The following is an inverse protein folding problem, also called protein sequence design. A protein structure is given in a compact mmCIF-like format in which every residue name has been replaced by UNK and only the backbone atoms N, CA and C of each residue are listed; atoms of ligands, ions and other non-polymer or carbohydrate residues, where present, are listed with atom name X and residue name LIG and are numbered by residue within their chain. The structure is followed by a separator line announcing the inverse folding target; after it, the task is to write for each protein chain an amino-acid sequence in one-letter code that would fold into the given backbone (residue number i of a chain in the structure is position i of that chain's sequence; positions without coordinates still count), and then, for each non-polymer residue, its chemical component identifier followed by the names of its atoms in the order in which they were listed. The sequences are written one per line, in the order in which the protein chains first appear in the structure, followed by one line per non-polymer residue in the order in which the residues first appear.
data_IF_078197124419
#
_entry.id   IF_078197124419
#
_cell.length_a   1.000
_cell.length_b   1.000
_cell.length_c   1.000
_cell.angle_alpha   90.00
_cell.angle_beta   90.00
_cell.angle_gamma   90.00
#
_symmetry.space_group_name_H-M   'P 1'
#
loop_
_entity.id
_entity.type
_entity.pdbx_description
1 polymer ?
#
# COMPACT_ATOMS: atom_id res chain seq x y z
N UNK A 1 -6.38 -10.39 -15.51
CA UNK A 1 -6.57 -9.03 -16.42
C UNK A 1 -7.71 -8.36 -15.99
N UNK A 2 -8.33 -8.70 -14.98
CA UNK A 2 -9.67 -7.75 -14.72
C UNK A 2 -8.53 -6.44 -13.33
N UNK A 3 -7.59 -6.54 -12.80
CA UNK A 3 -6.95 -5.64 -12.32
C UNK A 3 -6.06 -4.93 -12.66
N UNK A 4 -5.63 -5.25 -13.81
CA UNK A 4 -5.13 -4.25 -14.88
C UNK A 4 -5.83 -3.56 -15.45
N UNK A 5 -7.07 -3.51 -15.74
CA UNK A 5 -8.03 -2.80 -16.74
C UNK A 5 -8.69 -1.85 -15.11
N UNK A 6 -9.04 -2.08 -14.18
CA UNK A 6 -9.26 -0.97 -13.16
C UNK A 6 -8.47 0.24 -12.98
N UNK A 7 -6.76 -0.43 -12.88
CA UNK A 7 -5.52 0.27 -12.44
C UNK A 7 -5.72 1.47 -13.70
N UNK A 8 -5.59 0.99 -14.86
CA UNK A 8 -5.52 1.52 -15.90
C UNK A 8 -6.46 2.72 -15.97
N UNK A 9 -7.80 2.38 -15.88
CA UNK A 9 -8.98 3.55 -15.99
C UNK A 9 -8.76 4.40 -14.86
N UNK A 10 -8.06 3.54 -13.35
CA UNK A 10 -7.95 4.84 -12.56
C UNK A 10 -7.01 5.86 -12.94
N UNK A 11 -5.55 5.47 -13.60
CA UNK A 11 -4.50 6.26 -13.83
C UNK A 11 -5.40 7.40 -15.02
N UNK A 12 -6.44 6.68 -15.83
CA UNK A 12 -6.69 7.41 -16.64
C UNK A 12 -7.53 9.14 -16.26
N UNK A 13 -8.19 8.26 -15.47
CA UNK A 13 -8.92 9.35 -14.89
C UNK A 13 -8.56 10.35 -13.62
N UNK A 14 -7.20 10.41 -13.16
CA UNK A 14 -6.15 10.93 -12.52
C UNK A 14 -6.88 10.62 -10.61
N UNK A 15 -7.23 9.12 -10.77
CA UNK A 15 -7.72 8.81 -9.33
C UNK A 15 -6.44 7.61 -8.81
N UNK A 16 -6.32 7.67 -7.79
CA UNK A 16 -6.09 6.46 -6.77
C UNK A 16 -6.92 5.39 -6.62
N UNK A 17 -5.97 4.05 -6.74
CA UNK A 17 -6.81 2.69 -6.13
C UNK A 17 -6.13 2.03 -5.06
N UNK A 18 -6.80 2.13 -4.10
CA UNK A 18 -6.64 1.66 -2.86
C UNK A 18 -7.05 0.09 -2.94
N UNK A 19 -6.12 -0.94 -3.03
CA UNK A 19 -6.15 -1.99 -3.04
C UNK A 19 -6.24 -3.03 -1.41
N UNK A 20 -7.54 -3.11 -1.07
CA UNK A 20 -7.65 -4.14 0.17
C UNK A 20 -7.97 -5.12 0.61
N UNK A 21 -7.33 -5.61 1.82
CA UNK A 21 -7.21 -7.03 2.35
C UNK A 21 -6.33 -7.75 1.32
N UNK A 22 -4.68 -7.14 1.79
CA UNK A 22 -3.28 -7.40 1.32
C UNK A 22 -3.06 -8.00 2.82
N UNK A 23 -2.92 -9.23 3.08
CA UNK A 23 -2.29 -10.25 3.89
C UNK A 23 -0.45 -10.84 3.84
N UNK A 24 -0.37 -10.50 2.80
CA UNK A 24 0.91 -11.23 1.92
C UNK A 24 1.93 -10.01 1.19
N UNK A 25 3.31 -10.81 1.83
CA UNK A 25 4.02 -9.64 0.96
C UNK A 25 4.01 -10.06 -0.81
N UNK A 26 3.47 -11.12 -0.93
CA UNK A 26 3.76 -11.59 -2.21
C UNK A 26 2.49 -11.08 -2.80
N UNK A 27 1.28 -10.34 -2.45
CA UNK A 27 0.40 -9.86 -3.00
C UNK A 27 0.63 -8.65 -2.96
N UNK A 28 1.26 -7.95 -1.81
CA UNK A 28 1.09 -6.56 -1.94
C UNK A 28 2.64 -6.07 -3.02
N UNK A 29 3.54 -7.34 -3.24
CA UNK A 29 4.71 -7.18 -4.57
C UNK A 29 3.83 -7.14 -5.89
N UNK A 30 3.14 -7.90 -6.06
CA UNK A 30 2.31 -8.16 -7.29
C UNK A 30 1.54 -6.99 -7.55
N UNK A 31 0.73 -6.20 -6.62
CA UNK A 31 -0.36 -4.76 -6.47
C UNK A 31 0.51 -3.30 -7.29
N UNK A 32 2.07 -3.34 -6.62
CA UNK A 32 2.48 -2.73 -6.88
C UNK A 32 3.33 -2.84 -8.19
N UNK A 33 3.72 -3.94 -8.42
CA UNK A 33 4.00 -3.99 -10.05
C UNK A 33 3.50 -4.32 -11.13
N UNK A 34 1.80 -4.15 -10.73
CA UNK A 34 1.04 -3.68 -11.46
C UNK A 34 1.04 -2.43 -11.74
N UNK A 35 0.98 -1.32 -10.67
CA UNK A 35 0.78 0.13 -10.43
C UNK A 35 0.18 0.13 -10.03
N UNK A 36 -0.78 -0.38 -8.63
CA UNK A 36 -1.04 -0.21 -7.93
C UNK A 36 -0.34 0.33 -6.82
N UNK A 37 -0.43 1.77 -6.01
CA UNK A 37 0.45 2.49 -5.43
C UNK A 37 -0.16 2.82 -3.26
N UNK A 38 -1.19 2.53 -3.68
CA UNK A 38 -1.99 2.54 -1.94
C UNK A 38 -2.39 1.32 -2.04
N UNK A 39 -2.35 0.51 -0.55
CA UNK A 39 -2.97 -0.81 -0.35
C UNK A 39 -3.17 -0.47 1.09
N UNK A 40 -3.97 -1.47 1.81
CA UNK A 40 -4.71 -1.86 3.06
C UNK A 40 -5.26 -2.71 3.19
N UNK A 41 -4.24 -3.47 4.44
CA UNK A 41 -4.41 -4.90 4.90
C UNK A 41 -3.31 -5.09 6.28
N UNK A 42 -3.76 -6.53 6.91
CA UNK A 42 -3.25 -7.18 7.71
C UNK A 42 -1.27 -7.35 7.50
N UNK A 43 -0.87 -7.39 6.15
CA UNK A 43 0.33 -7.10 5.82
C UNK A 43 0.94 -5.95 6.26
N UNK A 44 0.21 -4.64 6.46
CA UNK A 44 0.77 -3.96 7.06
C UNK A 44 0.66 -3.34 8.21
N UNK A 45 -0.87 -3.73 8.91
CA UNK A 45 -1.48 -3.11 9.96
C UNK A 45 -2.44 -3.99 10.48
N UNK A 46 -2.89 -4.58 11.71
CA UNK A 46 -4.05 -4.62 11.81
C UNK A 46 -5.22 -3.48 12.34
N UNK A 47 -6.49 -3.42 12.21
CA UNK A 47 -6.80 -2.40 12.75
C UNK A 47 -6.82 -2.29 14.39
N UNK A 48 -6.28 -1.05 14.68
CA UNK A 48 -5.82 0.01 15.73
C UNK A 48 -6.14 0.94 16.38
N UNK A 49 -6.35 0.74 18.14
CA UNK A 49 -7.27 1.79 18.61
C UNK A 49 -6.29 3.56 17.90
N UNK A 50 -7.50 4.49 18.49
CA UNK A 50 -6.74 5.57 18.20
C UNK A 50 -5.41 5.88 18.58
N UNK A 51 -5.33 5.72 19.66
CA UNK A 51 -3.52 6.00 20.32
C UNK A 51 -2.87 5.23 19.95
N UNK A 52 -3.05 4.10 19.72
CA UNK A 52 -2.22 2.52 19.25
C UNK A 52 -1.82 3.44 17.19
N UNK A 53 -2.65 3.40 16.64
CA UNK A 53 -2.82 4.24 15.50
C UNK A 53 -1.75 5.41 15.59
N UNK A 54 -2.01 6.84 15.99
CA UNK A 54 -0.98 7.54 16.72
C UNK A 54 0.47 7.59 16.68
N UNK A 55 0.36 6.24 17.43
CA UNK A 55 1.84 5.72 17.38
C UNK A 55 2.57 5.33 15.86
N UNK A 56 1.82 4.28 15.49
CA UNK A 56 2.19 3.55 14.81
C UNK A 56 2.82 4.87 13.43
N UNK A 57 1.68 5.64 13.08
CA UNK A 57 1.81 6.65 12.45
C UNK A 57 2.65 7.58 12.15
N UNK A 58 3.40 8.06 14.01
CA UNK A 58 4.67 8.51 14.37
C UNK A 58 6.19 7.31 13.70
N UNK A 59 6.04 6.30 13.51
CA UNK A 59 6.82 5.17 13.66
C UNK A 59 7.20 4.92 12.01
N UNK A 60 6.44 4.82 11.15
CA UNK A 60 6.16 4.65 10.00
C UNK A 60 7.25 5.55 9.25
N UNK A 61 8.09 4.42 8.31
CA UNK A 61 8.93 4.95 7.40
C UNK A 61 9.00 4.47 6.19
N UNK A 62 8.86 4.89 5.56
CA UNK A 62 8.54 4.47 3.81
C UNK A 62 9.87 4.26 3.33
N UNK A 63 9.47 2.90 2.96
CA UNK A 63 11.11 2.06 2.32
C UNK A 63 11.27 2.98 0.69
N UNK A 64 12.07 4.71 0.35
CA UNK A 64 12.14 4.93 -0.43
C UNK A 64 12.89 4.36 -1.63
N UNK A 65 12.69 3.82 -2.87
CA UNK A 65 13.72 3.32 -3.67
C UNK A 65 14.56 4.45 -4.32
N UNK A 66 15.52 4.22 -5.02
CA UNK A 66 16.69 4.94 -5.40
C UNK A 66 16.40 5.78 -6.63
N UNK A 67 14.62 5.79 -7.41
CA UNK A 67 14.13 5.89 -8.27
C UNK A 67 13.00 7.56 -7.65
N UNK A 68 12.92 7.10 -6.52
CA UNK A 68 11.93 8.13 -6.00
C UNK A 68 10.41 7.43 -5.68
N UNK A 69 10.60 6.49 -5.92
CA UNK A 69 9.26 5.85 -5.83
C UNK A 69 9.25 5.25 -4.53
N UNK A 70 8.11 5.66 -3.32
CA UNK A 70 7.78 5.12 -2.14
C UNK A 70 7.53 3.40 -2.44
N UNK A 71 8.37 2.31 -2.06
CA UNK A 71 7.72 0.73 -1.58
C UNK A 71 7.39 1.06 -0.15
N UNK A 72 5.84 0.31 0.05
CA UNK A 72 5.44 0.62 1.43
C UNK A 72 6.18 0.39 2.36
N UNK A 73 5.52 1.47 3.29
CA UNK A 73 6.32 1.73 5.03
C UNK A 73 6.81 0.02 5.23
N UNK A 74 7.13 -0.24 6.00
CA UNK A 74 7.52 -1.06 6.10
C UNK A 74 6.54 -0.88 7.92
N UNK A 75 6.31 -2.48 8.53
CA UNK A 75 5.27 -2.73 9.93
C UNK A 75 6.71 -2.34 10.78
N UNK A 76 6.02 -1.04 11.70
CA UNK A 76 7.24 -0.93 12.74
C UNK A 76 6.90 -1.94 13.81
N UNK A 77 8.40 -2.80 14.31
CA UNK A 77 8.82 -3.65 15.12
C UNK A 77 8.67 -3.64 16.52
#
# INVERSE_FOLDING_TARGET
MLLLTIIHSAKIAERYVVAEGIETAGQAHYLSAIGCEVGQGYYYSRPLPAVEFARWCAQWTPTITSNGDTLNGSRPD
#
